data_IF_277616261187
#
_entry.id   IF_277616261187
#
_cell.length_a   1.000
_cell.length_b   1.000
_cell.length_c   1.000
_cell.angle_alpha   90.00
_cell.angle_beta   90.00
_cell.angle_gamma   90.00
#
_symmetry.space_group_name_H-M   'P 1'
#
loop_
_entity.id
_entity.type
_entity.pdbx_description
1 polymer ?
#
# COMPACT_ATOMS: atom_id res chain seq x y z
N UNK A 1 11.96 2.46 -15.46
CA UNK A 1 10.78 1.20 -15.76
C UNK A 1 9.94 1.08 -15.53
N UNK A 2 9.49 0.65 -14.01
CA UNK A 2 8.77 0.21 -12.84
C UNK A 2 7.38 1.74 -13.31
N UNK A 3 7.62 2.64 -13.27
CA UNK A 3 6.39 3.49 -13.72
C UNK A 3 5.57 3.21 -15.26
N UNK A 4 6.17 2.97 -15.86
CA UNK A 4 5.09 2.69 -17.04
C UNK A 4 4.70 1.72 -17.05
N UNK A 5 5.69 0.76 -15.97
CA UNK A 5 4.98 -1.26 -15.89
C UNK A 5 3.90 -1.01 -15.40
N UNK A 6 3.72 0.07 -14.02
CA UNK A 6 2.42 0.44 -13.46
C UNK A 6 1.39 0.61 -14.41
N UNK A 7 1.47 2.02 -14.89
CA UNK A 7 0.50 1.95 -16.21
C UNK A 7 -0.25 1.05 -17.06
N UNK A 8 0.56 0.63 -17.55
CA UNK A 8 0.67 -0.54 -18.74
C UNK A 8 -0.43 -1.28 -17.47
N UNK A 9 -0.02 -2.10 -16.42
CA UNK A 9 -1.06 -3.07 -15.58
C UNK A 9 -1.79 -2.28 -15.24
N UNK A 10 -2.46 -0.98 -14.99
CA UNK A 10 -3.85 -0.46 -14.87
C UNK A 10 -4.74 0.00 -16.37
N UNK A 11 -3.75 -0.29 -17.42
CA UNK A 11 -4.96 -0.09 -18.47
C UNK A 11 -5.33 -2.09 -19.31
N UNK A 12 -4.29 -2.41 -18.84
CA UNK A 12 -4.97 -3.59 -18.53
C UNK A 12 -6.13 -3.83 -17.91
N UNK A 13 -5.80 -3.94 -16.68
CA UNK A 13 -7.38 -3.77 -15.68
C UNK A 13 -8.49 -3.28 -16.22
N UNK A 14 -7.96 -1.88 -16.57
CA UNK A 14 -9.22 -0.93 -16.71
C UNK A 14 -9.95 -1.47 -18.16
N UNK A 15 -8.90 -2.21 -19.42
CA UNK A 15 -9.76 -2.62 -20.56
C UNK A 15 -10.38 -4.30 -20.26
N UNK A 16 -9.91 -4.90 -19.06
CA UNK A 16 -10.74 -6.03 -18.91
C UNK A 16 -12.15 -5.98 -18.06
N UNK A 17 -12.36 -4.49 -17.18
CA UNK A 17 -13.17 -4.08 -16.76
C UNK A 17 -14.21 -3.73 -17.73
N UNK A 18 -13.49 -3.00 -19.09
CA UNK A 18 -14.82 -2.69 -19.77
C UNK A 18 -15.38 -3.43 -20.22
N UNK A 19 -14.08 -4.54 -21.21
CA UNK A 19 -14.91 -5.75 -21.60
C UNK A 19 -16.04 -6.84 -20.82
N UNK A 20 -15.56 -6.87 -19.55
CA UNK A 20 -17.08 -7.77 -18.81
C UNK A 20 -17.92 -6.99 -18.45
N UNK A 21 -18.16 -5.41 -17.99
CA UNK A 21 -18.90 -4.67 -18.14
C UNK A 21 -19.82 -4.65 -19.70
N UNK A 22 -19.56 -4.85 -20.44
CA UNK A 22 -20.15 -4.82 -22.00
C UNK A 22 -20.27 -6.20 -22.50
N UNK A 23 -19.92 -7.54 -21.67
CA UNK A 23 -20.06 -8.56 -21.85
C UNK A 23 -21.58 -9.02 -21.00
N UNK A 24 -21.56 -8.27 -19.27
CA UNK A 24 -22.04 -8.76 -18.67
C UNK A 24 -23.42 -7.60 -18.03
N UNK A 25 -23.85 -7.22 -19.30
CA UNK A 25 -25.01 -6.36 -18.84
C UNK A 25 -26.55 -7.01 -18.68
N UNK A 26 -26.24 -7.65 -17.63
CA UNK A 26 -27.36 -8.74 -17.27
C UNK A 26 -27.89 -8.20 -15.44
N UNK A 27 -29.07 -7.76 -15.56
CA UNK A 27 -29.34 -7.36 -14.35
C UNK A 27 -29.34 -8.50 -13.41
N UNK A 28 -28.71 -8.72 -11.68
CA UNK A 28 -28.92 -9.33 -11.21
C UNK A 28 -29.77 -8.95 -9.81
N UNK A 29 -30.62 -9.94 -9.37
CA UNK A 29 -31.43 -9.20 -8.21
C UNK A 29 -30.38 -9.66 -6.94
N UNK A 30 -30.57 -8.80 -6.09
CA UNK A 30 -29.84 -8.85 -4.54
C UNK A 30 -30.61 -8.96 -3.49
N UNK A 31 -30.93 -9.94 -3.13
CA UNK A 31 -31.65 -10.30 -1.83
C UNK A 31 -30.97 -9.46 -0.85
N UNK A 32 -31.33 -8.46 -0.55
CA UNK A 32 -31.04 -7.67 0.52
C UNK A 32 -32.06 -8.29 2.24
N UNK A 33 -31.50 -8.46 3.41
CA UNK A 33 -32.42 -8.91 4.53
C UNK A 33 -33.88 -8.04 4.60
N UNK A 34 -34.33 -7.47 4.07
CA UNK A 34 -35.55 -6.38 4.10
C UNK A 34 -36.06 -6.10 2.42
N UNK A 35 -35.01 -6.33 1.39
CA UNK A 35 -35.68 -6.47 -0.07
C UNK A 35 -35.13 -6.77 -0.96
N UNK A 36 -35.38 -6.90 -2.23
CA UNK A 36 -34.68 -7.04 -3.54
C UNK A 36 -34.75 -6.01 -4.47
N UNK A 37 -33.28 -6.25 -4.66
CA UNK A 37 -32.62 -4.99 -5.94
C UNK A 37 -32.42 -5.18 -6.86
N UNK A 38 -33.21 -5.58 -8.18
CA UNK A 38 -32.11 -5.70 -9.66
C UNK A 38 -30.83 -4.20 -9.53
N UNK A 39 -29.74 -4.99 -10.34
CA UNK A 39 -28.60 -4.41 -9.86
C UNK A 39 -27.52 -4.81 -11.42
N UNK A 40 -27.11 -4.12 -11.99
CA UNK A 40 -26.27 -4.94 -12.89
C UNK A 40 -25.13 -5.50 -12.17
N UNK A 41 -25.08 -6.66 -12.24
CA UNK A 41 -23.85 -8.04 -12.31
C UNK A 41 -22.77 -7.14 -12.48
N UNK A 42 -22.07 -6.50 -12.99
CA UNK A 42 -20.60 -5.30 -13.43
C UNK A 42 -20.62 -4.82 -12.50
N UNK A 43 -21.51 -4.07 -12.00
CA UNK A 43 -21.80 -3.19 -10.47
C UNK A 43 -20.98 -3.66 -9.38
N UNK A 44 -21.83 -4.98 -9.16
CA UNK A 44 -21.67 -5.15 -7.77
C UNK A 44 -20.00 -6.18 -7.60
N UNK A 45 -19.58 -6.59 -8.94
CA UNK A 45 -18.24 -6.97 -8.99
C UNK A 45 -17.33 -6.26 -8.94
N UNK A 46 -17.06 -4.72 -9.82
CA UNK A 46 -16.87 -3.54 -9.44
C UNK A 46 -16.72 -3.23 -7.91
N UNK A 47 -17.84 -2.61 -7.33
CA UNK A 47 -17.71 -2.48 -5.76
C UNK A 47 -17.28 -3.82 -4.97
N UNK A 48 -16.82 -5.12 -4.80
CA UNK A 48 -16.69 -5.94 -4.21
C UNK A 48 -15.23 -5.74 -4.15
N UNK A 49 -14.31 -5.66 -5.61
CA UNK A 49 -13.38 -5.32 -6.01
C UNK A 49 -12.81 -4.31 -5.45
N UNK A 50 -13.10 -3.20 -5.40
CA UNK A 50 -13.42 -1.48 -4.88
C UNK A 50 -12.83 -1.70 -3.28
N UNK A 51 -13.91 -2.60 -2.65
CA UNK A 51 -14.23 -3.20 -1.09
C UNK A 51 -12.63 -3.52 -0.71
N UNK A 52 -12.78 -4.81 -1.31
CA UNK A 52 -11.71 -5.52 -1.51
C UNK A 52 -10.34 -5.13 -1.39
N UNK A 53 -10.11 -4.18 -2.55
CA UNK A 53 -8.65 -2.93 -2.82
C UNK A 53 -8.55 -2.03 -1.49
N UNK A 54 -9.62 -1.70 -0.98
CA UNK A 54 -9.43 -0.47 0.15
C UNK A 54 -9.30 -1.41 1.66
N UNK A 55 -9.54 -2.63 1.64
CA UNK A 55 -9.36 -3.21 2.81
C UNK A 55 -7.75 -4.19 2.55
N UNK A 56 -7.32 -4.34 1.82
CA UNK A 56 -6.10 -4.58 1.19
C UNK A 56 -5.47 -3.42 1.82
N UNK A 57 -5.47 -2.63 1.32
CA UNK A 57 -5.14 -1.25 1.70
C UNK A 57 -4.73 -1.12 3.27
N UNK A 58 -5.89 -1.13 3.58
CA UNK A 58 -6.30 -0.71 5.27
C UNK A 58 -5.38 -1.74 6.13
N UNK A 59 -5.14 -2.91 5.60
CA UNK A 59 -4.75 -4.15 6.19
C UNK A 59 -3.04 -3.88 5.77
N UNK A 60 -2.72 -3.06 4.96
CA UNK A 60 -1.31 -2.67 5.01
C UNK A 60 -0.70 -1.74 5.28
N UNK A 61 -1.62 -0.81 6.01
CA UNK A 61 -0.67 0.23 6.77
C UNK A 61 -0.12 -0.04 8.24
N UNK A 62 -0.81 -1.23 9.25
CA UNK A 62 0.18 -1.18 10.09
C UNK A 62 1.83 -1.56 9.83
N UNK A 63 2.02 -2.39 8.79
CA UNK A 63 3.12 -2.76 8.20
C UNK A 63 4.41 -1.85 8.25
N UNK A 64 3.14 -0.73 7.04
CA UNK A 64 4.04 0.93 6.49
C UNK A 64 4.51 1.45 7.88
N UNK A 65 3.42 1.48 8.42
CA UNK A 65 3.93 2.36 10.02
C UNK A 65 4.99 2.06 10.83
N UNK A 66 5.01 0.54 10.79
CA UNK A 66 5.98 -0.20 11.22
C UNK A 66 7.39 -0.28 10.88
N UNK A 67 7.23 -0.10 9.70
CA UNK A 67 8.30 0.06 8.44
C UNK A 67 9.32 1.81 8.41
N UNK A 68 8.22 2.66 8.81
CA UNK A 68 8.91 3.69 9.05
C UNK A 68 9.04 4.09 10.25
N UNK A 69 9.01 3.24 11.11
CA UNK A 69 9.20 3.63 12.49
C UNK A 69 10.71 3.23 12.99
N UNK A 70 10.90 1.74 12.12
CA UNK A 70 11.77 0.87 11.91
C UNK A 70 13.15 2.14 11.49
N UNK A 71 12.92 2.32 10.13
CA UNK A 71 13.71 3.14 9.46
C UNK A 71 14.08 4.38 10.55
N UNK A 72 12.94 4.89 10.85
CA UNK A 72 13.50 6.21 11.45
C UNK A 72 14.37 5.80 13.23
N UNK A 73 14.01 4.84 13.76
CA UNK A 73 15.25 4.35 14.27
C UNK A 73 16.57 4.09 13.85
N UNK A 74 16.44 3.22 12.95
CA UNK A 74 17.90 3.21 12.19
C UNK A 74 18.47 4.34 12.02
N UNK A 75 18.09 5.03 11.55
CA UNK A 75 18.68 6.68 11.16
C UNK A 75 19.03 6.88 11.93
N UNK A 76 18.19 6.93 13.29
CA UNK A 76 19.11 7.61 14.74
C UNK A 76 19.96 6.94 15.55
N UNK A 77 20.42 5.64 15.27
CA UNK A 77 20.80 4.63 15.57
C UNK A 77 22.82 5.36 14.63
N UNK A 78 22.64 5.58 13.69
CA UNK A 78 23.64 5.92 12.70
C UNK A 78 24.19 6.91 13.01
N UNK A 79 23.41 7.84 13.27
CA UNK A 79 23.51 9.17 13.87
C UNK A 79 24.27 9.39 15.11
N UNK A 80 23.81 8.52 16.14
CA UNK A 80 24.27 8.49 17.35
C UNK A 80 25.74 7.64 17.57
N UNK A 81 25.88 6.72 16.61
CA UNK A 81 27.05 5.73 16.40
C UNK A 81 28.09 6.73 15.80
N UNK A 82 28.01 7.31 14.55
CA UNK A 82 29.18 8.46 14.08
C UNK A 82 29.62 9.82 15.06
N UNK A 83 28.65 10.14 15.85
CA UNK A 83 28.84 10.70 17.13
C UNK A 83 29.61 10.27 17.86
N UNK A 84 29.56 9.19 18.27
CA UNK A 84 30.38 8.58 19.11
C UNK A 84 32.09 8.25 18.82
N UNK A 85 31.98 7.85 17.30
CA UNK A 85 33.45 7.93 16.88
C UNK A 85 34.26 8.88 16.72
N UNK A 86 32.94 10.18 16.28
CA UNK A 86 33.49 11.41 15.98
C UNK A 86 34.28 11.94 17.60
N UNK A 87 33.38 11.98 18.24
CA UNK A 87 33.57 11.95 19.88
C UNK A 87 35.20 11.43 20.61
N UNK A 88 34.97 10.15 19.93
CA UNK A 88 36.29 9.12 20.49
C UNK A 88 37.71 9.62 19.80
N UNK A 89 37.56 10.21 18.27
CA UNK A 89 38.22 10.88 17.67
C UNK A 89 39.18 12.51 17.89
N UNK A 90 37.97 12.99 18.75
CA UNK A 90 38.97 14.23 19.33
C UNK A 90 39.25 14.22 20.53
N UNK A 91 39.72 13.25 21.33
CA UNK A 91 40.02 12.76 22.55
C UNK A 91 41.48 13.15 22.26
N UNK A 92 42.26 14.19 23.15
CA UNK A 92 43.46 14.53 23.27
C UNK A 92 44.30 13.40 24.04
N UNK A 93 44.70 12.15 23.18
CA UNK A 93 45.89 11.26 24.63
C UNK A 93 46.58 12.40 25.44
N UNK A 94 45.74 12.40 26.66
CA UNK A 94 46.39 13.24 27.85
C UNK A 94 47.28 12.08 28.01
N UNK A 95 48.14 12.10 27.58
CA UNK A 95 49.80 11.23 28.24
C UNK A 95 50.20 11.87 29.07
N UNK A 96 49.57 11.76 30.68
CA UNK A 96 50.15 12.29 31.29
C UNK A 96 51.53 11.21 31.66
N UNK A 97 52.76 11.95 31.21
CA UNK A 97 54.02 12.34 32.01
C UNK A 97 54.71 13.12 31.76
#
# INVERSE_FOLDING_TARGET
>A
MYRLLKVCFVIVIIFFGLIFHLKNDQLVELNYYVNTVPVSFSLVIVLTLCVGAILGVLASLPALLKLKHENAKLVRQVKMTEKEINNLRVIPVRDKL
#
